data_IF_295803081247
#
_entry.id   IF_295803081247
#
_cell.length_a   1.000
_cell.length_b   1.000
_cell.length_c   1.000
_cell.angle_alpha   90.00
_cell.angle_beta   90.00
_cell.angle_gamma   90.00
#
_symmetry.space_group_name_H-M   'P 1'
#
loop_
_entity.id
_entity.type
_entity.pdbx_description
1 polymer ?
#
# COMPACT_ATOMS: atom_id res chain seq x y z
N UNK A 1 0.64 0.93 6.08
CA UNK A 1 0.36 1.75 7.35
C UNK A 1 1.50 2.30 7.73
N UNK A 2 1.92 3.61 7.69
CA UNK A 2 3.36 3.83 8.25
C UNK A 2 3.05 4.47 9.51
N UNK A 3 3.42 3.77 10.73
CA UNK A 3 3.77 4.22 11.93
C UNK A 3 5.01 4.85 12.41
N UNK A 4 5.36 6.15 12.62
CA UNK A 4 6.60 6.18 13.24
C UNK A 4 6.47 6.62 14.56
N UNK A 5 6.99 5.88 15.43
CA UNK A 5 6.82 5.89 17.33
C UNK A 5 8.37 6.58 17.37
N UNK A 6 8.71 7.95 17.50
CA UNK A 6 9.69 7.95 18.54
C UNK A 6 9.73 8.03 19.55
N UNK A 7 10.14 7.01 20.25
CA UNK A 7 10.69 7.17 21.98
C UNK A 7 12.12 6.60 22.17
N UNK A 8 12.90 7.57 22.63
CA UNK A 8 14.35 7.12 23.09
C UNK A 8 14.52 6.67 24.44
N UNK A 9 14.56 5.60 24.57
CA UNK A 9 16.02 5.31 26.13
C UNK A 9 15.89 3.95 25.93
N UNK A 10 17.36 3.36 25.23
CA UNK A 10 18.14 2.48 26.35
C UNK A 10 17.68 0.98 26.32
N UNK A 11 18.19 -0.16 25.38
CA UNK A 11 19.33 -0.91 26.17
C UNK A 11 20.12 -1.72 24.74
N UNK A 12 21.06 -2.01 25.25
CA UNK A 12 22.17 -2.51 24.55
C UNK A 12 22.21 -4.07 23.76
N UNK A 13 22.00 -4.45 22.43
CA UNK A 13 22.49 -5.70 21.75
C UNK A 13 22.39 -5.56 20.30
N UNK A 14 23.81 -5.70 19.88
CA UNK A 14 23.94 -5.80 18.12
C UNK A 14 23.23 -7.18 17.22
N UNK A 15 23.29 -6.77 16.50
CA UNK A 15 23.30 -7.86 15.11
C UNK A 15 23.58 -7.21 14.16
N UNK A 16 24.58 -7.84 13.24
CA UNK A 16 25.00 -6.96 11.66
C UNK A 16 23.91 -7.82 10.56
N UNK A 17 24.13 -6.97 9.68
CA UNK A 17 23.82 -7.37 8.26
C UNK A 17 24.16 -6.21 7.48
N UNK A 18 25.19 -6.08 6.61
CA UNK A 18 25.24 -5.02 5.82
C UNK A 18 24.85 -5.67 4.47
N UNK A 19 24.41 -5.53 3.71
CA UNK A 19 24.69 -5.40 2.17
C UNK A 19 24.49 -3.50 1.34
N UNK A 20 25.96 -4.02 0.73
CA UNK A 20 26.40 -3.01 0.32
C UNK A 20 25.73 -2.05 -0.54
N UNK A 21 25.55 -1.09 -1.24
CA UNK A 21 24.26 -0.92 -1.95
C UNK A 21 25.33 0.43 -2.50
N UNK A 22 25.95 -0.02 -3.77
CA UNK A 22 26.26 1.01 -5.18
C UNK A 22 25.41 1.80 -5.92
N UNK A 23 25.82 3.15 -5.18
CA UNK A 23 24.82 4.08 -5.64
C UNK A 23 25.45 4.39 -7.34
N UNK A 24 25.02 4.34 -8.86
CA UNK A 24 25.28 4.96 -9.90
C UNK A 24 24.35 5.98 -10.02
N UNK A 25 24.95 6.98 -10.76
CA UNK A 25 23.98 7.90 -11.67
C UNK A 25 23.74 7.93 -12.49
N UNK A 26 22.77 7.74 -13.27
CA UNK A 26 21.50 7.76 -14.39
C UNK A 26 20.71 8.82 -14.26
N UNK A 27 20.56 9.74 -14.74
CA UNK A 27 19.73 10.85 -15.07
C UNK A 27 19.39 12.04 -13.69
N UNK A 28 18.26 12.71 -13.59
CA UNK A 28 18.43 13.49 -12.32
C UNK A 28 17.60 13.04 -11.29
N UNK A 29 17.60 11.82 -11.10
CA UNK A 29 17.06 11.11 -10.04
C UNK A 29 18.28 9.78 -9.44
N UNK A 30 18.52 9.56 -7.73
CA UNK A 30 19.36 8.41 -7.44
C UNK A 30 18.43 6.92 -8.16
N UNK A 31 19.07 6.41 -8.59
CA UNK A 31 18.58 4.77 -8.87
C UNK A 31 19.32 3.89 -8.06
N UNK A 32 18.42 3.10 -6.92
CA UNK A 32 18.95 1.93 -6.59
C UNK A 32 19.04 1.06 -7.33
N UNK A 33 20.52 0.99 -7.75
CA UNK A 33 21.28 -0.40 -8.25
C UNK A 33 21.06 -1.48 -7.56
N UNK A 34 20.04 -2.57 -7.39
CA UNK A 34 20.45 -3.83 -6.36
C UNK A 34 21.44 -4.79 -6.93
N UNK A 35 22.21 -5.16 -6.02
CA UNK A 35 23.45 -6.17 -6.38
C UNK A 35 22.79 -7.65 -6.09
N UNK A 36 22.15 -7.52 -5.07
CA UNK A 36 21.32 -9.36 -5.23
C UNK A 36 19.88 -9.64 -6.39
N UNK A 37 19.43 -8.45 -7.03
CA UNK A 37 19.11 -8.79 -8.24
C UNK A 37 19.72 -8.54 -9.68
N UNK A 38 21.25 -8.49 -9.65
CA UNK A 38 22.61 -8.56 -11.07
C UNK A 38 22.45 -7.24 -11.53
N UNK A 39 22.38 -6.19 -10.49
CA UNK A 39 22.44 -4.76 -10.53
C UNK A 39 21.05 -4.06 -11.23
N UNK A 40 20.17 -4.97 -11.41
CA UNK A 40 18.83 -4.46 -11.84
C UNK A 40 18.41 -2.72 -10.87
N UNK A 41 17.72 -2.30 -11.70
CA UNK A 41 16.71 -1.10 -11.13
C UNK A 41 15.66 -1.45 -11.19
N UNK A 42 14.67 -1.38 -9.55
CA UNK A 42 13.25 -1.63 -9.82
C UNK A 42 12.89 -0.34 -9.91
N UNK A 43 11.84 -0.28 -10.83
CA UNK A 43 10.68 0.94 -10.28
C UNK A 43 9.93 0.91 -9.34
N UNK A 44 9.12 1.72 -8.53
CA UNK A 44 8.72 1.56 -7.30
C UNK A 44 7.43 2.71 -7.60
N UNK A 45 6.41 2.23 -8.53
CA UNK A 45 5.24 2.95 -8.53
C UNK A 45 4.47 3.09 -7.35
N UNK A 46 4.04 4.86 -7.43
CA UNK A 46 3.53 5.40 -5.85
C UNK A 46 2.49 5.96 -6.13
N UNK A 47 1.15 5.69 -5.77
CA UNK A 47 -0.33 6.81 -6.06
C UNK A 47 -0.13 7.80 -6.26
N UNK A 48 0.17 8.35 -6.90
CA UNK A 48 -0.02 10.27 -7.17
C UNK A 48 -1.55 10.38 -6.76
N UNK A 49 -2.53 9.42 -7.72
CA UNK A 49 -3.90 9.32 -7.79
C UNK A 49 -4.17 7.65 -7.57
N UNK A 50 -4.92 7.46 -7.11
CA UNK A 50 -5.26 5.54 -6.64
C UNK A 50 -4.54 4.43 -7.50
N UNK A 51 -3.66 4.07 -6.89
CA UNK A 51 -3.05 2.76 -7.46
C UNK A 51 -2.76 1.50 -6.57
N UNK A 52 -3.81 0.63 -6.22
CA UNK A 52 -3.78 -0.48 -5.77
C UNK A 52 -4.54 -1.76 -6.41
N UNK A 53 -3.85 -3.14 -6.21
CA UNK A 53 -4.84 -4.14 -6.77
C UNK A 53 -6.21 -4.59 -6.54
N UNK A 54 -6.27 -3.81 -5.06
CA UNK A 54 -7.75 -4.06 -4.27
C UNK A 54 -7.88 -5.37 -3.71
N UNK A 55 -7.18 -6.01 -2.97
CA UNK A 55 -6.81 -7.18 -2.29
C UNK A 55 -6.95 -6.45 -0.77
N UNK A 56 -7.89 -7.30 0.10
CA UNK A 56 -8.01 -6.63 1.35
C UNK A 56 -7.12 -7.74 2.24
N UNK A 57 -6.43 -7.59 3.04
CA UNK A 57 -5.96 -8.27 4.10
C UNK A 57 -5.84 -7.40 5.65
N UNK A 58 -6.05 -8.09 6.80
CA UNK A 58 -6.27 -7.02 7.68
C UNK A 58 -4.47 -7.25 8.29
N UNK A 59 -3.87 -8.19 8.00
CA UNK A 59 -2.53 -8.62 8.74
C UNK A 59 -2.91 -9.81 9.68
N UNK A 60 -1.47 -10.88 9.69
CA UNK A 60 -1.56 -11.77 11.01
C UNK A 60 -1.69 -11.23 12.54
N UNK A 61 -2.45 -11.53 13.01
CA UNK A 61 -2.17 -10.99 14.58
C UNK A 61 -1.08 -11.07 15.43
N UNK A 62 -0.34 -12.11 14.91
CA UNK A 62 1.19 -11.63 15.43
C UNK A 62 2.12 -10.94 14.61
N UNK A 63 1.52 -10.14 14.04
CA UNK A 63 2.37 -9.26 13.47
C UNK A 63 1.91 -8.14 14.47
N UNK A 64 0.93 -7.90 14.53
CA UNK A 64 0.41 -6.08 15.48
C UNK A 64 1.01 -6.64 16.96
N UNK A 65 0.86 -8.19 16.97
CA UNK A 65 1.12 -8.41 18.84
C UNK A 65 3.03 -8.32 18.78
N UNK A 66 3.51 -8.85 17.84
CA UNK A 66 4.76 -7.97 17.61
C UNK A 66 5.38 -6.96 18.40
N UNK A 67 4.56 -6.46 17.24
CA UNK A 67 4.54 -4.51 17.13
C UNK A 67 4.53 -3.97 18.83
N UNK A 68 3.56 -4.64 19.45
CA UNK A 68 2.62 -3.96 21.03
C UNK A 68 3.73 -4.37 22.05
N UNK A 69 4.45 -5.93 22.04
CA UNK A 69 5.28 -6.60 22.54
C UNK A 69 6.78 -6.42 22.82
N UNK A 70 7.19 -6.57 21.78
CA UNK A 70 8.56 -6.12 21.48
C UNK A 70 9.15 -4.87 20.80
N UNK A 71 8.41 -4.24 20.15
CA UNK A 71 8.31 -2.69 19.40
C UNK A 71 8.06 -1.37 20.51
N UNK A 72 7.07 -1.91 21.46
CA UNK A 72 7.24 -0.90 22.44
C UNK A 72 5.70 -0.11 21.76
N UNK A 73 5.09 -0.59 20.85
CA UNK A 73 3.93 0.32 19.95
C UNK A 73 2.46 -0.40 20.70
N UNK A 74 2.66 0.27 22.36
CA UNK A 74 1.27 0.78 22.86
C UNK A 74 0.15 0.65 22.20
N UNK A 75 -0.95 0.31 22.52
CA UNK A 75 -2.20 0.40 21.92
C UNK A 75 -2.45 -0.48 20.48
N UNK A 76 -1.00 -1.40 19.89
CA UNK A 76 -1.22 -2.22 18.35
C UNK A 76 -1.15 -3.57 18.49
N UNK A 77 -1.79 -4.07 19.73
CA UNK A 77 -1.96 -5.43 19.48
C UNK A 77 -3.29 -5.52 18.70
N UNK A 78 -3.75 -6.94 18.41
CA UNK A 78 -4.61 -7.21 17.60
C UNK A 78 -6.04 -6.86 17.76
N UNK A 79 -5.90 -7.08 19.44
CA UNK A 79 -6.93 -6.84 19.69
C UNK A 79 -7.41 -5.58 19.75
N UNK A 80 -6.62 -4.94 20.10
CA UNK A 80 -6.85 -3.43 20.12
C UNK A 80 -7.06 -2.70 19.14
N UNK A 81 -6.66 -2.96 17.87
CA UNK A 81 -6.58 -2.83 16.49
C UNK A 81 -7.96 -3.39 15.68
N UNK A 82 -8.73 -4.53 16.19
CA UNK A 82 -9.50 -5.35 15.71
C UNK A 82 -11.07 -4.40 15.41
N UNK A 83 -11.08 -3.57 16.20
CA UNK A 83 -11.99 -2.76 16.48
C UNK A 83 -11.79 -1.81 15.60
N UNK A 84 -10.63 -1.34 14.94
CA UNK A 84 -10.91 0.09 13.80
C UNK A 84 -10.55 -0.76 12.59
N UNK A 85 -10.62 -2.19 12.26
CA UNK A 85 -10.72 -2.77 11.20
C UNK A 85 -12.08 -2.82 11.20
N UNK A 86 -13.23 -3.47 11.66
CA UNK A 86 -14.62 -3.29 11.68
C UNK A 86 -15.34 -2.14 11.73
N UNK A 87 -14.67 -1.25 12.44
CA UNK A 87 -15.31 -0.04 11.95
C UNK A 87 -14.94 0.75 10.74
N UNK A 88 -13.68 0.35 10.23
CA UNK A 88 -13.77 0.84 8.88
C UNK A 88 -14.28 0.17 7.89
N UNK A 89 -14.15 -1.63 7.50
CA UNK A 89 -14.84 -2.29 6.79
C UNK A 89 -16.30 -2.47 6.71
N UNK A 90 -16.76 -2.99 5.44
CA UNK A 90 -18.30 -3.52 5.18
C UNK A 90 -18.32 -4.66 5.25
N UNK A 91 -17.80 -5.68 6.18
CA UNK A 91 -18.10 -6.74 5.87
C UNK A 91 -19.52 -7.28 6.68
N UNK A 92 -20.25 -6.52 6.25
CA UNK A 92 -21.63 -6.82 7.48
C UNK A 92 -21.93 -6.03 8.42
N UNK A 93 -20.75 -5.24 8.92
CA UNK A 93 -20.91 -4.14 10.19
C UNK A 93 -20.71 -2.78 9.56
N UNK A 94 -21.49 -2.53 8.66
CA UNK A 94 -21.45 -0.89 8.34
C UNK A 94 -20.53 0.01 8.59
N UNK A 95 -19.01 -0.22 8.50
CA UNK A 95 -18.04 0.48 7.90
C UNK A 95 -18.20 0.83 6.55
N UNK A 96 -17.89 2.34 6.17
CA UNK A 96 -17.67 2.78 5.00
C UNK A 96 -16.77 2.02 3.68
N UNK A 97 -15.69 0.92 4.16
CA UNK A 97 -14.73 0.94 3.47
C UNK A 97 -15.51 -0.82 2.65
N UNK A 98 -16.07 -0.75 1.70
CA UNK A 98 -16.59 -1.88 0.84
C UNK A 98 -15.51 -3.12 0.65
N UNK A 99 -15.91 -4.02 1.85
CA UNK A 99 -15.15 -5.23 1.22
C UNK A 99 -16.05 -6.52 1.04
N UNK A 100 -15.42 -7.43 -0.33
CA UNK A 100 -16.52 -7.92 -1.35
C UNK A 100 -15.38 -9.51 -1.51
N UNK A 101 -16.34 -10.48 -1.32
CA UNK A 101 -15.88 -11.36 -2.28
C UNK A 101 -15.96 -11.42 -3.33
N UNK A 102 -14.71 -12.27 -4.45
CA UNK A 102 -15.07 -12.07 -5.71
C UNK A 102 -16.31 -12.71 -6.16
N UNK A 103 -17.17 -11.87 -6.80
CA UNK A 103 -18.47 -11.92 -7.48
C UNK A 103 -18.30 -12.86 -8.60
N UNK A 104 -17.44 -13.25 -9.51
CA UNK A 104 -16.93 -13.81 -10.74
C UNK A 104 -15.76 -14.68 -10.74
N UNK A 105 -15.33 -15.74 -10.39
CA UNK A 105 -14.09 -16.19 -10.04
C UNK A 105 -13.79 -16.74 -11.19
N UNK A 106 -12.50 -16.95 -11.96
CA UNK A 106 -11.83 -17.64 -12.96
C UNK A 106 -11.89 -18.76 -12.25
N UNK A 107 -12.70 -19.83 -13.69
CA UNK A 107 -12.18 -21.26 -13.06
C UNK A 107 -11.27 -22.19 -13.19
N UNK A 108 -9.78 -20.82 -13.54
CA UNK A 108 -8.61 -21.61 -12.93
C UNK A 108 -8.45 -20.99 -11.58
N UNK A 109 -8.86 -19.74 -11.09
CA UNK A 109 -8.89 -20.23 -9.70
C UNK A 109 -9.00 -21.11 -8.79
N UNK A 110 -10.25 -21.81 -9.00
CA UNK A 110 -11.06 -23.00 -8.37
C UNK A 110 -10.24 -24.21 -9.04
N UNK A 111 -9.61 -24.46 -9.23
CA UNK A 111 -8.55 -25.60 -10.72
C UNK A 111 -7.14 -25.43 -9.45
N UNK A 112 -6.97 -24.34 -9.12
CA UNK A 112 -5.58 -23.89 -8.36
C UNK A 112 -5.93 -24.22 -6.83
N UNK A 113 -7.28 -23.35 -6.34
CA UNK A 113 -7.28 -24.23 -5.18
C UNK A 113 -7.72 -25.59 -4.78
N UNK A 114 -8.38 -26.40 -5.90
CA UNK A 114 -8.17 -27.66 -5.49
C UNK A 114 -7.11 -28.42 -5.61
N UNK A 115 -6.18 -28.13 -6.59
CA UNK A 115 -4.54 -28.66 -6.73
C UNK A 115 -3.96 -27.97 -5.22
N UNK A 116 -4.37 -27.26 -4.89
CA UNK A 116 -3.72 -27.29 -3.41
C UNK A 116 -4.20 -27.82 -2.37
N UNK A 117 -5.52 -28.24 -2.28
CA UNK A 117 -6.35 -28.91 -1.40
C UNK A 117 -5.42 -30.49 -1.29
N UNK A 118 -5.51 -30.90 -2.94
CA UNK A 118 -5.70 -32.30 -2.76
C UNK A 118 -3.86 -32.61 -2.58
N UNK A 119 -2.85 -31.47 -2.03
CA UNK A 119 -1.49 -31.76 -1.68
C UNK A 119 -1.47 -31.57 0.04
N UNK A 120 -2.81 -31.17 0.57
CA UNK A 120 -3.30 -30.90 2.16
C UNK A 120 -3.09 -29.69 2.53
N UNK A 121 -2.98 -28.64 1.37
CA UNK A 121 -3.21 -27.23 1.91
C UNK A 121 -4.45 -27.15 2.44
N UNK A 122 -5.04 -26.28 3.82
CA UNK A 122 -6.35 -26.32 4.14
C UNK A 122 -6.97 -24.97 3.13
N UNK A 123 -8.21 -25.49 3.02
CA UNK A 123 -9.36 -24.34 2.51
C UNK A 123 -9.69 -23.55 3.67
N UNK A 124 -9.02 -22.00 3.24
CA UNK A 124 -9.41 -20.77 4.08
C UNK A 124 -10.63 -20.26 3.59
N UNK A 125 -11.76 -19.96 3.92
CA UNK A 125 -12.94 -19.20 3.20
C UNK A 125 -12.67 -18.02 3.70
N UNK A 126 -12.25 -17.59 4.77
CA UNK A 126 -11.91 -16.16 4.97
C UNK A 126 -10.60 -15.90 5.73
N UNK A 127 -9.93 -15.16 4.97
CA UNK A 127 -8.47 -14.72 4.84
C UNK A 127 -7.96 -13.95 6.18
N UNK A 128 -9.11 -13.02 6.07
CA UNK A 128 -9.18 -11.90 7.69
C UNK A 128 -10.39 -12.59 8.63
N UNK A 129 -10.57 -13.53 8.46
CA UNK A 129 -11.16 -14.59 9.55
C UNK A 129 -10.41 -14.75 10.84
N UNK A 130 -9.49 -14.96 10.92
CA UNK A 130 -8.29 -15.00 12.13
C UNK A 130 -7.38 -16.05 11.62
N UNK A 131 -7.53 -17.17 10.99
CA UNK A 131 -7.08 -18.23 10.53
C UNK A 131 -6.70 -17.58 9.03
N UNK A 132 -5.13 -17.19 8.92
CA UNK A 132 -4.95 -16.96 7.85
C UNK A 132 -4.14 -18.25 7.01
N UNK A 133 -3.27 -19.33 7.38
CA UNK A 133 -2.78 -19.96 6.45
C UNK A 133 -3.74 -20.88 5.85
N UNK A 134 -3.71 -20.83 4.66
CA UNK A 134 -4.66 -21.93 3.88
C UNK A 134 -4.68 -21.42 2.07
N UNK A 135 -5.46 -22.15 1.17
CA UNK A 135 -5.79 -21.58 -0.02
C UNK A 135 -7.04 -21.52 -0.16
N UNK A 136 -7.51 -19.93 -0.79
CA UNK A 136 -9.07 -19.62 -0.94
C UNK A 136 -8.74 -18.33 -1.93
N UNK A 137 -10.00 -17.82 -2.02
CA UNK A 137 -10.23 -16.36 -2.64
C UNK A 137 -10.15 -15.56 -1.63
N UNK A 138 -9.60 -14.34 -2.63
CA UNK A 138 -9.20 -13.04 -2.18
C UNK A 138 -10.43 -12.71 -1.42
N UNK A 139 -10.14 -11.18 -1.05
CA UNK A 139 -11.10 -10.16 -0.94
C UNK A 139 -10.49 -9.16 -1.02
N UNK A 140 -11.57 -8.37 -1.69
CA UNK A 140 -11.49 -7.21 -2.69
C UNK A 140 -12.07 -6.12 -1.82
N UNK A 141 -11.14 -4.72 -2.24
CA UNK A 141 -12.40 -3.70 -1.97
C UNK A 141 -12.72 -3.22 -3.13
N UNK A 142 -14.13 -3.62 -3.22
CA UNK A 142 -14.55 -3.76 -4.56
C UNK A 142 -16.31 -3.37 -4.18
N UNK A 143 -16.92 -2.26 -5.02
CA UNK A 143 -18.72 -2.44 -4.31
C UNK A 143 -18.95 -2.14 -5.77
N UNK A 144 -19.89 -3.10 -5.70
CA UNK A 144 -21.07 -3.39 -7.64
C UNK A 144 -20.36 -3.56 -8.54
N UNK A 145 -18.93 -4.01 -8.23
CA UNK A 145 -18.24 -4.15 -9.54
C UNK A 145 -17.25 -2.63 -10.09
N UNK A 146 -17.31 -2.00 -8.61
CA UNK A 146 -16.49 -0.70 -9.27
C UNK A 146 -15.44 -0.87 -8.18
N UNK A 147 -14.55 0.12 -8.18
CA UNK A 147 -13.13 0.26 -7.01
C UNK A 147 -13.41 1.22 -5.95
N UNK A 148 -13.78 0.18 -4.67
CA UNK A 148 -13.78 1.14 -3.26
C UNK A 148 -12.20 1.53 -3.00
N UNK A 149 -12.19 3.00 -3.68
CA UNK A 149 -10.88 3.67 -2.66
C UNK A 149 -11.13 3.93 -1.49
N UNK A 150 -10.56 4.89 -1.05
CA UNK A 150 -10.23 5.65 0.47
C UNK A 150 -11.04 6.54 0.21
N UNK A 151 -11.07 7.52 -1.05
CA UNK A 151 -11.82 8.83 -1.20
C UNK A 151 -13.66 8.24 -1.44
N UNK A 152 -13.55 7.25 -2.06
CA UNK A 152 -14.88 6.97 -2.66
C UNK A 152 -15.71 6.78 -1.00
N UNK A 153 -15.13 5.88 -0.03
CA UNK A 153 -15.40 4.91 0.98
C UNK A 153 -15.30 6.56 2.16
N UNK A 154 -14.74 7.13 1.97
CA UNK A 154 -14.57 8.12 2.97
C UNK A 154 -14.71 9.72 2.79
N UNK A 155 -15.00 10.23 1.83
CA UNK A 155 -14.50 11.37 1.31
C UNK A 155 -16.05 11.27 0.25
N UNK A 156 -17.35 10.88 0.71
CA UNK A 156 -18.52 10.85 -0.08
C UNK A 156 -18.68 12.78 0.01
N UNK A 157 -19.54 12.43 -0.83
CA UNK A 157 -20.55 14.40 -1.31
C UNK A 157 -20.75 14.73 -0.36
N UNK A 158 -21.50 14.02 0.47
CA UNK A 158 -22.32 14.59 1.46
C UNK A 158 -20.82 15.24 3.16
N UNK A 159 -20.12 14.53 2.82
CA UNK A 159 -18.44 14.34 4.10
C UNK A 159 -17.92 15.84 3.41
N UNK A 160 -17.83 15.88 2.17
CA UNK A 160 -17.15 16.83 1.60
C UNK A 160 -18.14 18.51 1.59
N UNK A 161 -18.97 18.56 2.54
CA UNK A 161 -19.56 19.87 2.46
C UNK A 161 -19.92 19.80 4.38
N UNK A 162 -19.04 18.93 4.72
CA UNK A 162 -18.96 19.68 6.09
C UNK A 162 -18.23 21.14 6.36
N UNK A 163 -18.58 21.92 7.00
CA UNK A 163 -17.99 23.41 7.16
C UNK A 163 -16.79 23.57 8.02
N UNK A 164 -16.01 21.82 8.46
CA UNK A 164 -14.86 22.12 8.90
C UNK A 164 -14.24 20.84 8.41
N UNK A 165 -14.26 20.44 7.08
CA UNK A 165 -13.17 19.99 6.14
C UNK A 165 -12.91 20.63 5.25
N UNK A 166 -12.08 21.39 4.55
CA UNK A 166 -11.14 21.62 3.40
C UNK A 166 -10.36 20.54 2.45
N UNK A 167 -10.58 19.83 1.64
CA UNK A 167 -9.87 19.17 0.83
C UNK A 167 -9.26 19.95 -0.23
N UNK A 168 -8.17 19.92 -0.11
CA UNK A 168 -7.37 20.63 -1.15
C UNK A 168 -6.34 20.19 -1.97
N UNK A 169 -7.17 19.56 -3.45
CA UNK A 169 -6.06 18.66 -4.37
C UNK A 169 -4.88 19.57 -5.11
N UNK A 170 -3.85 18.84 -5.42
CA UNK A 170 -2.59 18.96 -6.13
C UNK A 170 -2.31 20.25 -5.04
N UNK A 171 -2.29 20.28 -3.72
CA UNK A 171 -1.26 20.98 -2.94
C UNK A 171 -0.19 19.76 -2.13
N UNK A 172 0.98 19.86 -2.83
CA UNK A 172 1.93 18.93 -1.96
C UNK A 172 2.80 20.17 -1.40
N UNK A 173 2.38 19.38 0.07
CA UNK A 173 3.41 19.66 1.12
C UNK A 173 4.56 19.45 1.37
N UNK A 174 5.61 20.59 1.25
CA UNK A 174 6.99 20.92 1.40
C UNK A 174 7.78 20.95 2.28
N UNK A 175 7.07 21.19 3.63
CA UNK A 175 7.87 21.77 4.54
C UNK A 175 6.36 21.75 6.17
N UNK A 176 7.12 20.78 6.86
CA UNK A 176 6.55 21.22 8.10
C UNK A 176 6.91 22.86 9.36
N UNK A 177 6.06 23.24 9.67
CA UNK A 177 6.39 24.77 10.20
C UNK A 177 6.70 24.09 11.82
N UNK A 178 7.73 24.51 12.68
CA UNK A 178 7.52 24.49 14.41
C UNK A 178 7.45 26.15 14.72
N UNK A 179 6.60 26.23 16.01
CA UNK A 179 6.76 26.93 16.79
C UNK A 179 8.61 27.31 17.26
N UNK A 180 8.27 28.81 17.80
CA UNK A 180 9.59 29.50 17.87
C UNK A 180 10.50 28.56 18.25
N UNK A 181 10.52 27.88 19.74
CA UNK A 181 10.96 26.49 20.37
C UNK A 181 11.59 25.18 19.58
N UNK A 182 11.10 25.22 18.57
CA UNK A 182 11.03 24.50 17.78
C UNK A 182 10.64 22.89 18.05
N UNK A 183 10.21 22.59 19.31
CA UNK A 183 9.31 21.60 20.12
C UNK A 183 8.18 20.85 19.42
N UNK A 184 7.31 21.83 18.53
CA UNK A 184 6.18 21.71 18.07
C UNK A 184 5.81 22.11 16.51
N UNK A 185 5.08 21.04 16.01
CA UNK A 185 4.90 21.25 14.78
C UNK A 185 3.31 22.10 14.50
N UNK A 186 3.80 23.20 13.95
CA UNK A 186 2.09 24.15 14.24
C UNK A 186 1.23 24.69 12.87
N UNK A 187 2.20 23.61 11.66
CA UNK A 187 1.53 23.82 10.04
C UNK A 187 2.44 22.82 9.04
N UNK A 188 2.24 23.46 8.00
CA UNK A 188 2.53 22.64 6.74
C UNK A 188 2.86 23.92 5.98
N UNK A 189 4.00 23.93 5.17
CA UNK A 189 4.05 25.00 3.64
C UNK A 189 3.45 23.88 2.71
N UNK A 190 2.83 23.96 1.62
CA UNK A 190 3.01 23.19 0.20
C UNK A 190 2.91 24.46 -1.12
N UNK A 191 2.70 23.61 -2.14
CA UNK A 191 3.08 24.23 -3.07
C UNK A 191 1.81 23.42 -3.75
N UNK A 192 0.95 24.75 -4.59
CA UNK A 192 0.03 24.47 -5.53
C UNK A 192 0.01 24.15 -6.84
N UNK A 193 0.11 23.31 -7.85
CA UNK A 193 0.32 22.83 -8.85
C UNK A 193 0.66 24.24 -10.08
N UNK A 194 0.09 25.41 -9.74
CA UNK A 194 0.35 26.53 -10.63
C UNK A 194 0.64 27.62 -9.79
N UNK A 195 0.21 27.98 -8.34
CA UNK A 195 0.96 29.15 -7.40
C UNK A 195 2.00 29.53 -6.81
N UNK A 196 2.45 30.22 -6.03
CA UNK A 196 3.14 30.86 -5.08
C UNK A 196 2.71 29.85 -3.56
N UNK A 197 3.92 29.77 -2.66
CA UNK A 197 3.84 28.65 -1.78
C UNK A 197 2.74 29.60 -0.37
N UNK A 198 1.47 28.71 -0.36
CA UNK A 198 0.66 28.33 0.62
C UNK A 198 1.09 28.34 2.11
N UNK A 199 0.88 28.94 2.96
CA UNK A 199 1.22 28.16 4.59
C UNK A 199 -0.29 27.70 5.53
N UNK A 200 -0.41 26.58 5.12
CA UNK A 200 -1.57 26.35 6.51
C UNK A 200 -0.95 25.54 7.73
N UNK A 201 -2.17 26.11 8.83
CA UNK A 201 -2.15 25.51 10.13
C UNK A 201 -2.84 23.96 10.38
N UNK A 202 -2.08 23.05 9.95
CA UNK A 202 -2.02 21.62 10.73
C UNK A 202 -0.79 20.76 10.17
N UNK A 203 -0.13 19.96 10.13
CA UNK A 203 0.60 18.95 10.20
C UNK A 203 0.21 17.93 9.88
N UNK A 204 1.03 17.55 8.20
CA UNK A 204 1.75 15.55 8.10
C UNK A 204 3.42 16.29 7.08
N UNK A 205 4.27 15.78 7.26
CA UNK A 205 5.28 15.13 6.45
C UNK A 205 5.71 15.96 5.41
N UNK A 206 7.01 16.92 6.03
CA UNK A 206 7.82 17.34 4.37
C UNK A 206 9.20 17.16 5.18
N UNK A 207 10.40 17.48 4.41
CA UNK A 207 11.78 17.81 4.35
C UNK A 207 11.90 18.88 5.53
N UNK A 208 12.07 18.78 6.88
CA UNK A 208 11.88 19.18 7.83
C UNK A 208 12.70 19.62 9.29
N UNK A 209 14.03 19.09 8.85
CA UNK A 209 15.18 19.31 9.72
C UNK A 209 15.01 17.67 11.19
N UNK A 210 13.92 16.85 10.73
CA UNK A 210 14.11 16.01 11.86
C UNK A 210 14.84 14.78 10.91
N UNK A 211 15.62 14.07 11.31
CA UNK A 211 16.16 13.21 11.08
C UNK A 211 17.84 13.18 10.99
N UNK A 212 18.42 12.44 10.35
CA UNK A 212 20.00 12.51 10.70
C UNK A 212 20.59 13.36 10.59
N UNK A 213 21.30 13.76 11.53
CA UNK A 213 21.77 15.07 11.80
C UNK A 213 23.35 15.33 10.53
N UNK A 214 23.91 14.25 10.46
CA UNK A 214 24.77 14.33 8.93
C UNK A 214 24.11 14.41 7.92
N UNK A 215 23.54 13.41 7.52
CA UNK A 215 23.07 13.52 6.16
C UNK A 215 22.29 14.78 6.20
N UNK A 216 21.04 15.52 6.99
CA UNK A 216 20.79 16.69 6.56
C UNK A 216 21.55 17.80 6.87
N UNK A 217 22.59 17.89 7.17
CA UNK A 217 23.98 19.07 7.11
C UNK A 217 24.45 18.66 5.76
N UNK A 218 24.11 17.30 5.15
CA UNK A 218 24.93 17.36 3.64
C UNK A 218 24.33 18.05 2.67
N UNK A 219 22.91 18.03 2.67
CA UNK A 219 21.96 18.79 2.45
C UNK A 219 21.40 20.22 2.40
N UNK A 220 22.33 20.71 3.40
CA UNK A 220 22.46 22.35 3.62
C UNK A 220 20.84 22.51 4.52
N UNK A 221 20.41 21.33 5.28
CA UNK A 221 18.80 21.49 5.77
C UNK A 221 19.33 21.75 7.64
N UNK A 222 18.87 22.76 7.80
CA UNK A 222 18.96 23.25 9.29
C UNK A 222 18.16 22.03 9.97
N UNK A 223 18.93 21.69 11.32
CA UNK A 223 18.63 20.56 12.16
C UNK A 223 17.64 21.00 13.20
N UNK A 224 16.41 20.47 13.30
CA UNK A 224 15.27 20.65 14.42
C UNK A 224 15.28 19.61 15.53
N UNK A 225 15.21 18.35 14.49
CA UNK A 225 16.01 17.14 15.94
C UNK A 225 16.65 16.31 14.81
N UNK A 226 17.65 15.48 15.81
CA UNK A 226 18.47 14.96 15.45
C UNK A 226 17.71 13.34 15.60
N UNK A 227 17.31 12.65 14.74
CA UNK A 227 16.57 11.11 14.51
C UNK A 227 17.24 10.23 13.71
N UNK A 228 17.99 9.55 14.12
CA UNK A 228 18.82 9.37 12.97
C UNK A 228 18.70 7.48 12.37
N UNK A 229 17.47 7.02 12.86
CA UNK A 229 16.72 6.39 12.21
C UNK A 229 15.64 6.86 11.00
N UNK A 230 15.64 7.89 10.99
CA UNK A 230 14.62 8.69 9.74
C UNK A 230 14.86 8.25 8.52
N UNK A 231 13.89 6.92 7.66
CA UNK A 231 14.47 6.96 6.76
C UNK A 231 15.07 5.91 6.37
N UNK A 232 15.49 5.22 7.70
CA UNK A 232 16.04 3.84 7.96
C UNK A 232 14.88 2.58 7.85
N UNK A 233 15.16 1.35 7.92
CA UNK A 233 14.10 0.35 8.43
C UNK A 233 13.32 0.33 7.07
N UNK A 234 13.47 0.73 5.61
CA UNK A 234 12.55 0.71 4.65
C UNK A 234 12.35 -0.66 4.50
N UNK A 235 11.20 -1.24 4.42
CA UNK A 235 10.59 -2.68 4.51
C UNK A 235 9.43 -2.85 3.11
N UNK A 236 9.85 -3.57 1.83
CA UNK A 236 8.94 -3.73 0.96
C UNK A 236 8.64 -5.64 1.02
N UNK A 237 7.66 -5.82 0.14
CA UNK A 237 7.39 -7.42 -0.34
C UNK A 237 8.32 -7.21 -1.85
N UNK A 238 9.14 -8.22 -1.81
CA UNK A 238 9.63 -8.66 -3.23
C UNK A 238 8.84 -9.57 -3.98
N UNK A 239 8.19 -9.33 -5.02
CA UNK A 239 7.26 -10.17 -5.64
C UNK A 239 7.99 -10.74 -6.90
N UNK A 240 8.10 -11.74 -7.33
CA UNK A 240 8.44 -12.41 -8.46
C UNK A 240 7.62 -13.27 -8.96
N UNK A 241 7.23 -12.12 -10.54
CA UNK A 241 6.05 -13.49 -11.30
C UNK A 241 6.50 -14.63 -11.89
N UNK A 242 5.61 -15.64 -11.62
CA UNK A 242 6.04 -16.99 -12.44
C UNK A 242 4.94 -16.81 -13.40
N UNK A 243 4.93 -17.60 -14.77
CA UNK A 243 4.26 -17.67 -15.60
C UNK A 243 4.04 -19.29 -16.27
N UNK A 244 3.09 -19.87 -16.21
CA UNK A 244 2.64 -20.94 -17.00
C UNK A 244 1.56 -20.40 -17.96
N UNK A 245 1.90 -21.95 -19.29
CA UNK A 245 0.80 -21.55 -19.92
C UNK A 245 -0.42 -22.51 -19.89
N UNK A 246 -1.88 -21.67 -19.99
CA UNK A 246 -2.53 -22.53 -20.06
C UNK A 246 -3.27 -23.20 -21.01
N UNK A 247 -3.40 -24.19 -21.58
CA UNK A 247 -4.40 -24.39 -22.30
C UNK A 247 -5.88 -24.03 -22.73
N UNK A 248 -6.33 -23.44 -21.95
CA UNK A 248 -7.70 -22.93 -22.20
C UNK A 248 -7.69 -21.33 -21.42
N UNK A 249 -7.97 -20.42 -22.23
CA UNK A 249 -7.92 -19.10 -21.98
C UNK A 249 -9.20 -18.38 -21.27
N UNK A 250 -9.07 -19.65 -20.46
CA UNK A 250 -10.61 -19.02 -19.88
C UNK A 250 -10.53 -17.76 -18.46
N UNK A 251 -10.48 -16.98 -18.75
CA UNK A 251 -10.79 -15.92 -17.70
C UNK A 251 -9.34 -14.98 -17.49
N UNK A 252 -8.54 -15.03 -17.66
CA UNK A 252 -7.32 -13.74 -17.87
C UNK A 252 -7.71 -12.41 -18.61
N UNK A 253 -8.73 -12.58 -19.51
CA UNK A 253 -8.57 -11.09 -20.97
C UNK A 253 -10.12 -11.43 -21.30
N UNK A 254 -10.95 -11.91 -20.17
CA UNK A 254 -12.48 -11.63 -20.27
C UNK A 254 -12.84 -10.15 -19.93
N UNK A 255 -12.67 -8.98 -20.49
CA UNK A 255 -13.21 -7.48 -19.87
C UNK A 255 -12.04 -6.72 -20.74
N UNK A 256 -10.33 -7.33 -20.82
CA UNK A 256 -9.50 -6.51 -21.56
C UNK A 256 -10.03 -6.09 -22.96
N UNK A 257 -9.76 -4.67 -23.16
CA UNK A 257 -9.80 -4.08 -24.83
C UNK A 257 -8.75 -4.88 -25.65
N UNK A 258 -9.34 -5.43 -26.76
CA UNK A 258 -8.06 -6.16 -27.53
C UNK A 258 -7.13 -5.53 -28.20
N UNK A 259 -7.13 -3.94 -27.81
CA UNK A 259 -5.34 -2.96 -28.06
C UNK A 259 -4.87 -3.38 -26.69
N UNK A 260 -5.28 -4.08 -25.35
CA UNK A 260 -4.19 -4.06 -24.77
C UNK A 260 -4.01 -5.39 -24.59
N UNK A 261 -4.36 -6.66 -25.20
CA UNK A 261 -3.83 -7.94 -25.59
C UNK A 261 -2.78 -7.82 -26.29
N UNK A 262 -2.84 -7.20 -27.68
CA UNK A 262 -1.67 -7.10 -28.64
C UNK A 262 -0.56 -6.52 -27.90
N UNK A 263 -0.85 -5.48 -26.91
CA UNK A 263 0.35 -5.14 -26.46
C UNK A 263 1.57 -6.34 -25.49
N UNK A 264 0.42 -7.20 -24.86
CA UNK A 264 1.00 -8.39 -24.09
C UNK A 264 2.10 -9.74 -24.38
N UNK A 265 1.75 -9.74 -26.16
CA UNK A 265 2.08 -10.54 -27.04
C UNK A 265 1.26 -11.34 -27.27
N UNK A 266 0.22 -11.30 -26.68
CA UNK A 266 -0.79 -12.55 -26.98
C UNK A 266 -1.54 -12.84 -28.59
N UNK A 267 -0.83 -13.74 -29.49
CA UNK A 267 -1.47 -14.37 -30.58
C UNK A 267 -2.40 -15.28 -30.42
N UNK A 268 -3.49 -14.48 -30.79
CA UNK A 268 -4.96 -15.50 -30.90
C UNK A 268 -5.14 -15.02 -32.37
N UNK A 269 -5.46 -16.05 -33.00
CA UNK A 269 -5.96 -16.73 -34.21
C UNK A 269 -7.72 -16.01 -34.20
N UNK A 270 -8.01 -14.93 -35.40
CA UNK A 270 -9.08 -14.59 -35.30
C UNK A 270 -10.30 -15.96 -36.02
N UNK A 271 -10.85 -16.71 -35.00
CA UNK A 271 -12.26 -17.36 -35.53
C UNK A 271 -13.05 -17.68 -34.56
N UNK A 272 -14.52 -17.17 -35.24
CA UNK A 272 -15.62 -17.79 -34.95
C UNK A 272 -16.19 -16.93 -33.90
N UNK A 273 -16.98 -15.95 -34.28
CA UNK A 273 -18.55 -15.29 -33.89
C UNK A 273 -19.44 -16.52 -33.47
N UNK A 274 -19.49 -16.52 -32.55
CA UNK A 274 -20.90 -17.45 -32.04
C UNK A 274 -21.95 -16.29 -31.11
N UNK A 275 -23.25 -16.32 -31.81
CA UNK A 275 -23.87 -14.98 -30.85
C UNK A 275 -24.57 -15.35 -29.63
N UNK A 276 -24.62 -14.51 -28.75
CA UNK A 276 -25.15 -14.65 -27.83
C UNK A 276 -26.76 -15.46 -27.26
N UNK A 277 -26.44 -16.57 -27.32
CA UNK A 277 -27.77 -17.47 -26.16
C UNK A 277 -28.06 -16.99 -25.23
N UNK A 278 -29.43 -15.95 -25.02
CA UNK A 278 -30.14 -15.82 -23.95
C UNK A 278 -30.66 -16.76 -23.16
N UNK A 279 -30.96 -16.28 -21.53
CA UNK A 279 -31.52 -17.33 -20.66
C UNK A 279 -32.64 -18.05 -20.90
N UNK A 280 -32.60 -19.36 -21.01
CA UNK A 280 -33.64 -20.13 -20.24
C UNK A 280 -34.03 -20.78 -18.95
#
# INVERSE_FOLDING_TARGET
MLCTSSFAHGLKKKVIAASAVSTERVGDGRVHVWRATDGRVHVWPRGKVSLKWMLYVRGNPGDYDLWANEFGCTGWSYEEVLPNFRKSEHRGAGGPLVVSDVQAPNTITGTFIAAAQSVGILYNPDMNGGQQLGVGHAQLTIDNGRRCTTAYAFLKPEVQKRPNLTVLVGAHATRVLFDIDRTRAVGVEYKLQSENYKRFHTAYAARTGVGPKQHLREFYIPLIQDMPYVGEQMQDHLFVPVAFSALRLEGLLHGLPYPFLKALGARGSSSSSRPWLAPS
#
